data_IF_969866623803
#
_entry.id   IF_969866623803
#
_cell.length_a   1.000
_cell.length_b   1.000
_cell.length_c   1.000
_cell.angle_alpha   90.00
_cell.angle_beta   90.00
_cell.angle_gamma   90.00
#
_symmetry.space_group_name_H-M   'P 1'
#
loop_
_entity.id
_entity.type
_entity.pdbx_description
1 polymer ?
#
# COMPACT_ATOMS: atom_id res chain seq x y z
N UNK A 1 -2.00 33.45 -12.22
CA UNK A 1 -0.42 33.13 -12.65
C UNK A 1 0.09 32.08 -13.35
N UNK A 2 -0.69 31.49 -14.07
CA UNK A 2 -0.38 30.84 -15.15
C UNK A 2 0.84 31.36 -16.43
N UNK A 3 0.56 32.55 -16.28
CA UNK A 3 1.23 33.13 -17.50
C UNK A 3 2.55 33.29 -16.55
N UNK A 4 3.04 33.76 -15.05
CA UNK A 4 4.26 33.81 -14.78
C UNK A 4 5.08 32.56 -14.90
N UNK A 5 4.47 31.27 -14.48
CA UNK A 5 4.85 30.37 -15.19
C UNK A 5 5.40 29.39 -16.42
N UNK A 6 4.64 30.36 -17.00
CA UNK A 6 5.20 30.33 -18.39
C UNK A 6 6.21 30.91 -18.97
N UNK A 7 6.34 32.45 -18.12
CA UNK A 7 6.99 32.92 -18.80
C UNK A 7 9.05 32.38 -17.65
N UNK A 8 8.88 31.95 -16.74
CA UNK A 8 10.01 30.85 -15.91
C UNK A 8 9.96 30.15 -16.66
N UNK A 9 9.21 29.11 -17.25
CA UNK A 9 9.72 28.05 -18.00
C UNK A 9 10.50 28.47 -19.67
N UNK A 10 9.76 29.58 -20.15
CA UNK A 10 10.96 29.79 -21.10
C UNK A 10 11.74 30.85 -20.62
N UNK A 11 11.89 30.85 -19.33
CA UNK A 11 13.41 31.56 -18.93
C UNK A 11 14.65 30.65 -19.02
N UNK A 12 13.78 29.45 -18.12
CA UNK A 12 14.68 28.27 -18.14
C UNK A 12 14.81 27.64 -19.15
N UNK A 13 14.15 27.62 -20.22
CA UNK A 13 14.50 26.84 -21.26
C UNK A 13 15.19 27.19 -22.38
N UNK A 14 15.23 28.76 -22.46
CA UNK A 14 16.33 29.82 -23.22
C UNK A 14 17.84 29.34 -23.35
N UNK A 15 18.13 29.13 -24.28
CA UNK A 15 19.64 29.00 -24.42
C UNK A 15 20.55 29.71 -24.11
N UNK A 16 20.14 31.19 -24.28
CA UNK A 16 21.21 31.82 -23.89
C UNK A 16 21.53 32.36 -22.32
N UNK A 17 20.34 31.98 -21.60
CA UNK A 17 20.77 31.83 -20.09
C UNK A 17 21.90 31.07 -19.63
N UNK A 18 23.03 31.48 -19.16
CA UNK A 18 24.11 31.04 -18.76
C UNK A 18 23.77 29.49 -17.54
N UNK A 19 24.36 28.63 -17.42
CA UNK A 19 24.48 27.72 -15.93
C UNK A 19 24.94 28.54 -14.64
N UNK A 20 25.42 29.44 -15.25
CA UNK A 20 26.04 30.18 -13.80
C UNK A 20 25.27 31.45 -13.20
N UNK A 21 24.38 31.58 -14.00
CA UNK A 21 23.03 32.85 -13.55
C UNK A 21 22.23 31.88 -12.54
N UNK A 22 21.78 30.82 -13.52
CA UNK A 22 21.04 29.92 -12.46
C UNK A 22 21.21 28.99 -11.39
N UNK A 23 22.78 29.11 -11.60
CA UNK A 23 22.95 28.57 -10.19
C UNK A 23 23.63 29.53 -9.23
N UNK A 24 23.51 30.65 -9.10
CA UNK A 24 22.86 31.71 -8.33
C UNK A 24 21.98 32.29 -7.77
N UNK A 25 20.69 32.05 -8.55
CA UNK A 25 19.43 32.34 -8.58
C UNK A 25 18.61 31.18 -7.79
N UNK A 26 18.51 29.78 -8.31
CA UNK A 26 18.35 28.65 -7.90
C UNK A 26 19.68 28.29 -6.43
N UNK A 27 18.84 28.82 -5.81
CA UNK A 27 19.67 28.62 -4.10
C UNK A 27 18.61 27.59 -3.50
N UNK A 28 19.66 26.69 -2.29
CA UNK A 28 18.48 26.50 -1.36
C UNK A 28 17.04 26.74 -1.00
N UNK A 29 17.21 28.10 -0.42
CA UNK A 29 16.44 28.87 0.20
C UNK A 29 14.98 29.04 -1.38
N UNK A 30 15.31 29.12 -2.60
CA UNK A 30 14.57 28.96 -3.68
C UNK A 30 13.61 28.04 -3.71
N UNK A 31 14.57 26.82 -3.91
CA UNK A 31 13.87 25.63 -3.91
C UNK A 31 13.19 25.11 -2.96
N UNK A 32 13.59 25.56 -1.52
CA UNK A 32 12.26 25.39 -0.58
C UNK A 32 11.06 26.46 -0.47
N UNK A 33 11.14 27.16 -1.09
CA UNK A 33 9.64 27.55 -1.49
C UNK A 33 9.07 27.64 -2.69
N UNK A 34 9.78 26.67 -3.66
CA UNK A 34 9.29 26.46 -5.49
C UNK A 34 8.87 25.50 -4.60
N UNK A 35 8.89 24.48 -3.86
CA UNK A 35 8.58 23.65 -3.65
C UNK A 35 7.29 23.14 -2.51
N UNK A 36 7.23 24.63 -1.80
CA UNK A 36 6.24 24.24 -0.79
C UNK A 36 4.67 24.74 -1.98
N UNK A 37 5.04 25.34 -3.06
CA UNK A 37 4.33 25.79 -3.92
C UNK A 37 3.19 24.02 -4.49
N UNK A 38 3.69 23.07 -4.69
CA UNK A 38 3.26 21.86 -4.58
C UNK A 38 1.98 21.44 -3.57
N UNK A 39 1.90 22.61 -2.94
CA UNK A 39 1.06 22.49 -2.09
C UNK A 39 -0.54 22.94 -2.81
N UNK A 40 -0.46 23.49 -3.44
CA UNK A 40 -1.26 24.25 -4.33
C UNK A 40 -2.50 23.15 -4.54
N UNK A 41 -3.88 23.21 -4.17
CA UNK A 41 -4.94 22.70 -4.66
C UNK A 41 -5.08 22.37 -5.98
N UNK A 42 -4.83 23.35 -6.82
CA UNK A 42 -4.99 23.50 -8.33
C UNK A 42 -4.29 22.47 -9.50
N UNK A 43 -4.83 21.30 -9.69
CA UNK A 43 -3.68 20.55 -10.46
C UNK A 43 -2.76 21.12 -12.03
N UNK A 44 -4.05 22.34 -12.36
CA UNK A 44 -3.02 23.20 -13.97
C UNK A 44 -1.96 23.50 -13.26
N UNK A 45 -1.70 24.21 -12.00
CA UNK A 45 -0.54 24.84 -11.71
C UNK A 45 0.63 23.78 -11.05
N UNK A 46 0.44 23.15 -10.36
CA UNK A 46 1.00 21.48 -10.10
C UNK A 46 1.85 21.14 -11.61
N UNK A 47 0.94 21.27 -12.26
CA UNK A 47 1.62 20.37 -13.32
C UNK A 47 2.88 21.40 -14.33
N UNK A 48 2.60 22.74 -14.48
CA UNK A 48 3.71 23.99 -14.43
C UNK A 48 4.90 23.67 -13.64
N UNK A 49 5.01 23.91 -12.38
CA UNK A 49 5.42 23.54 -11.35
C UNK A 49 6.21 22.24 -11.85
N UNK A 50 6.02 21.03 -12.19
CA UNK A 50 6.36 19.96 -12.13
C UNK A 50 7.65 19.80 -13.48
N UNK A 51 7.37 20.66 -14.74
CA UNK A 51 7.54 20.64 -16.23
C UNK A 51 8.76 22.02 -15.74
N UNK A 52 8.74 23.23 -14.95
CA UNK A 52 9.85 23.54 -14.65
C UNK A 52 10.72 22.87 -13.75
N UNK A 53 10.42 22.08 -12.83
CA UNK A 53 11.42 21.51 -11.63
C UNK A 53 11.95 20.39 -12.38
N UNK A 54 11.43 19.66 -13.28
CA UNK A 54 11.87 19.13 -14.38
C UNK A 54 13.01 19.13 -15.38
N UNK A 55 12.77 20.56 -15.68
CA UNK A 55 13.57 21.14 -16.89
C UNK A 55 14.82 21.95 -15.77
N UNK A 56 14.53 22.21 -15.15
CA UNK A 56 15.88 22.68 -13.48
C UNK A 56 16.66 21.35 -13.77
N UNK A 57 15.95 20.26 -13.24
CA UNK A 57 16.33 18.84 -13.08
C UNK A 57 17.68 18.59 -13.87
N UNK A 58 16.99 18.29 -15.35
CA UNK A 58 17.64 18.25 -16.33
C UNK A 58 18.89 19.77 -16.17
N UNK A 59 18.43 20.54 -16.38
CA UNK A 59 20.12 21.56 -16.90
C UNK A 59 20.55 21.69 -15.68
N UNK A 60 20.57 21.96 -14.59
CA UNK A 60 21.19 22.08 -13.30
C UNK A 60 21.89 20.94 -12.91
N UNK A 61 22.75 20.01 -13.88
CA UNK A 61 23.83 18.76 -13.19
C UNK A 61 24.09 19.55 -11.91
N UNK A 62 24.99 20.22 -11.18
CA UNK A 62 25.56 20.80 -10.08
C UNK A 62 25.00 20.55 -9.26
N UNK A 63 23.44 20.70 -9.15
CA UNK A 63 21.94 20.92 -7.92
C UNK A 63 21.85 19.73 -7.87
N UNK A 64 21.66 18.54 -8.67
CA UNK A 64 20.79 17.21 -9.15
C UNK A 64 20.49 16.87 -7.64
N UNK A 65 21.50 16.71 -6.84
CA UNK A 65 21.97 15.75 -5.40
C UNK A 65 20.90 16.64 -4.28
N UNK A 66 21.05 18.47 -4.34
CA UNK A 66 20.45 19.17 -3.69
C UNK A 66 18.52 19.08 -3.66
N UNK A 67 18.35 18.91 -5.39
CA UNK A 67 17.03 19.17 -5.21
C UNK A 67 16.33 17.54 -4.94
N UNK A 68 17.11 16.46 -5.37
CA UNK A 68 16.74 15.38 -4.42
C UNK A 68 16.33 15.34 -3.33
N UNK A 69 17.82 15.82 -2.60
CA UNK A 69 17.58 16.00 -1.26
C UNK A 69 16.20 16.58 -0.44
N UNK A 70 16.20 17.63 -1.08
CA UNK A 70 14.58 18.87 -1.23
C UNK A 70 13.33 17.97 -1.00
N UNK A 71 13.29 17.09 -2.39
CA UNK A 71 12.07 16.14 -2.84
C UNK A 71 12.08 14.81 -1.67
N UNK A 72 13.29 14.63 -1.39
CA UNK A 72 12.84 13.15 -0.49
C UNK A 72 12.52 14.01 0.84
N UNK A 73 13.11 14.93 1.63
CA UNK A 73 12.82 15.79 2.59
C UNK A 73 11.29 15.98 2.28
N UNK A 74 10.35 16.62 1.62
CA UNK A 74 9.04 16.67 1.24
C UNK A 74 8.26 15.69 1.65
N UNK A 75 8.68 14.54 1.01
CA UNK A 75 8.09 12.98 1.06
C UNK A 75 8.31 12.54 2.63
N UNK A 76 9.25 12.81 3.27
CA UNK A 76 9.44 12.11 4.79
C UNK A 76 8.34 13.07 5.92
N UNK A 77 7.77 14.64 4.90
CA UNK A 77 7.59 15.56 5.97
C UNK A 77 5.72 14.55 5.60
N UNK A 78 5.43 14.67 4.85
CA UNK A 78 4.16 13.66 4.10
C UNK A 78 3.92 12.35 5.00
N UNK A 79 5.06 10.99 4.96
CA UNK A 79 5.17 10.07 5.78
C UNK A 79 4.64 10.52 7.34
N UNK A 80 5.55 11.48 7.70
CA UNK A 80 5.87 11.55 9.13
C UNK A 80 4.62 12.94 10.01
N UNK A 81 4.23 13.82 9.25
CA UNK A 81 3.94 15.09 9.74
C UNK A 81 2.59 14.76 9.54
N UNK A 82 1.66 14.02 8.70
CA UNK A 82 0.42 13.93 8.25
C UNK A 82 -0.14 15.39 7.59
N UNK A 83 0.53 15.89 7.10
CA UNK A 83 0.58 17.76 6.41
C UNK A 83 -0.33 16.60 5.30
N UNK A 84 -1.48 17.93 4.60
CA UNK A 84 -1.93 17.54 3.50
C UNK A 84 -1.47 17.82 2.37
N UNK A 85 -0.71 16.92 1.54
CA UNK A 85 0.44 18.20 0.40
C UNK A 85 -0.10 17.02 -0.79
N UNK A 86 -0.72 17.74 -1.72
CA UNK A 86 -1.43 18.13 -3.23
C UNK A 86 -0.23 17.46 -4.32
N UNK A 87 0.82 17.89 -4.35
CA UNK A 87 1.97 17.52 -5.45
C UNK A 87 2.62 16.33 -5.05
N UNK A 88 1.97 15.15 -4.54
CA UNK A 88 2.84 13.88 -4.42
C UNK A 88 3.03 13.25 -6.11
N UNK A 89 2.21 13.46 -6.29
CA UNK A 89 2.29 12.49 -7.79
C UNK A 89 2.42 13.17 -8.92
N UNK A 90 2.68 14.44 -9.06
CA UNK A 90 3.65 15.52 -9.40
C UNK A 90 5.09 14.93 -9.22
N UNK A 91 5.56 14.83 -8.16
CA UNK A 91 6.95 14.79 -7.67
C UNK A 91 7.29 12.99 -7.82
N UNK A 92 6.65 12.53 -7.64
CA UNK A 92 6.64 11.33 -7.91
C UNK A 92 6.74 10.91 -9.75
N UNK A 93 6.10 11.75 -10.35
CA UNK A 93 6.44 11.59 -11.58
C UNK A 93 7.87 12.02 -12.46
N UNK A 94 8.61 13.19 -11.61
CA UNK A 94 9.86 13.75 -11.72
C UNK A 94 10.96 12.58 -11.11
N UNK A 95 10.31 11.70 -10.14
CA UNK A 95 11.18 10.60 -9.41
C UNK A 95 11.32 9.42 -10.50
N UNK A 96 10.30 9.05 -11.19
CA UNK A 96 10.07 7.98 -12.04
C UNK A 96 11.28 8.27 -13.27
N UNK A 97 11.11 9.92 -13.76
CA UNK A 97 12.45 9.99 -14.61
C UNK A 97 13.75 9.91 -14.43
N UNK A 98 13.78 10.69 -13.03
CA UNK A 98 15.15 10.45 -12.09
C UNK A 98 15.69 9.00 -11.61
N UNK A 99 14.70 8.00 -11.60
CA UNK A 99 14.93 6.72 -10.97
C UNK A 99 15.22 5.95 -12.80
N UNK A 100 14.50 6.52 -13.45
CA UNK A 100 14.98 5.44 -15.33
C UNK A 100 16.27 5.85 -15.57
N UNK A 101 16.97 7.00 -14.83
CA UNK A 101 18.83 7.37 -15.16
C UNK A 101 19.49 6.55 -14.28
N UNK A 102 19.07 5.53 -13.41
CA UNK A 102 20.14 5.63 -12.58
C UNK A 102 20.86 4.48 -12.99
N UNK A 103 22.20 4.03 -12.80
CA UNK A 103 23.10 3.01 -13.33
C UNK A 103 22.96 1.84 -12.38
N UNK A 104 23.00 0.56 -12.93
CA UNK A 104 22.96 -1.08 -12.39
C UNK A 104 24.30 -1.07 -12.38
N UNK A 105 24.73 -1.82 -11.10
CA UNK A 105 23.91 -1.87 -10.01
C UNK A 105 23.44 -0.47 -9.24
N UNK A 106 22.05 -0.58 -8.43
CA UNK A 106 21.49 0.24 -7.90
C UNK A 106 22.75 0.66 -6.58
N UNK A 107 23.00 2.27 -6.05
CA UNK A 107 23.92 2.52 -4.73
C UNK A 107 22.90 2.51 -3.56
N UNK A 108 23.98 2.12 -2.64
CA UNK A 108 22.87 2.08 -1.51
C UNK A 108 22.32 3.23 -0.86
N UNK A 109 22.44 4.13 -1.57
CA UNK A 109 21.55 5.52 -1.51
C UNK A 109 20.21 5.61 -1.92
N UNK A 110 20.35 4.75 -2.96
CA UNK A 110 19.04 4.56 -3.75
C UNK A 110 17.77 3.50 -3.45
N UNK A 111 18.67 2.39 -2.66
CA UNK A 111 18.35 1.45 -1.97
C UNK A 111 17.46 2.01 -0.66
N UNK A 112 18.11 2.81 0.04
CA UNK A 112 17.56 3.43 0.86
C UNK A 112 16.51 4.36 1.05
N UNK A 113 16.33 4.84 0.02
CA UNK A 113 15.30 5.88 -0.98
C UNK A 113 14.49 5.08 -0.82
N UNK A 114 14.15 4.12 -1.52
CA UNK A 114 13.29 2.93 -2.09
C UNK A 114 12.65 2.54 -0.73
N UNK A 115 13.12 1.96 0.35
CA UNK A 115 12.76 1.30 1.44
C UNK A 115 12.19 2.52 2.28
N UNK A 116 13.12 3.53 2.83
CA UNK A 116 12.81 4.53 3.29
C UNK A 116 11.50 5.64 3.00
N UNK A 117 11.01 6.34 1.25
CA UNK A 117 10.01 6.61 1.05
C UNK A 117 9.26 6.06 0.20
N UNK A 118 9.78 5.30 -0.98
CA UNK A 118 8.90 4.51 -1.84
C UNK A 118 7.73 3.53 -1.55
N UNK A 119 8.44 2.70 -0.43
CA UNK A 119 7.75 1.91 0.16
C UNK A 119 7.16 1.93 1.56
N UNK A 120 7.82 3.54 2.24
CA UNK A 120 6.79 4.24 3.43
C UNK A 120 5.57 4.51 2.86
N UNK A 121 5.73 5.46 1.81
CA UNK A 121 4.66 6.19 0.95
C UNK A 121 3.43 5.06 1.06
N UNK A 122 3.32 4.29 0.93
CA UNK A 122 1.90 2.80 0.66
C UNK A 122 1.44 3.57 2.41
N UNK A 123 2.08 3.72 3.41
CA UNK A 123 1.33 4.01 4.75
C UNK A 123 0.31 5.05 4.84
N UNK A 124 0.79 6.23 4.10
CA UNK A 124 0.20 7.60 4.57
C UNK A 124 -1.59 6.92 3.35
N UNK A 125 -2.51 7.77 4.08
CA UNK A 125 -3.78 7.47 3.69
C UNK A 125 -4.26 8.16 2.42
N UNK A 126 -3.74 9.56 2.03
CA UNK A 126 -3.95 9.71 0.69
C UNK A 126 -2.95 9.04 -0.63
N UNK A 127 -2.57 7.81 -0.31
CA UNK A 127 -1.72 7.34 -0.96
C UNK A 127 -2.18 6.82 -2.36
N UNK A 128 -3.87 6.43 -2.36
CA UNK A 128 -4.85 5.97 -2.96
C UNK A 128 -5.29 7.19 -4.47
N UNK A 129 -4.46 8.69 -3.75
CA UNK A 129 -4.19 9.77 -4.92
C UNK A 129 -3.23 9.49 -6.29
N UNK A 130 -2.25 9.22 -5.46
CA UNK A 130 -1.38 9.30 -6.53
C UNK A 130 -0.60 7.92 -6.46
N UNK A 131 -1.48 6.82 -6.17
CA UNK A 131 -0.90 5.64 -6.31
C UNK A 131 -0.16 5.00 -7.70
N UNK A 132 -0.61 5.46 -8.84
CA UNK A 132 -0.73 4.67 -10.03
C UNK A 132 1.19 5.41 -10.21
N UNK A 133 1.59 6.92 -10.11
CA UNK A 133 3.13 7.45 -10.09
C UNK A 133 4.07 6.64 -9.08
N UNK A 134 3.44 6.06 -7.94
CA UNK A 134 4.04 5.42 -6.76
C UNK A 134 4.34 3.95 -7.49
N UNK A 135 3.35 3.25 -7.93
CA UNK A 135 3.39 1.68 -8.84
C UNK A 135 4.64 2.18 -9.80
N UNK A 136 4.32 3.21 -10.48
CA UNK A 136 5.62 3.14 -11.78
C UNK A 136 7.04 3.15 -10.79
N UNK A 137 7.25 4.25 -10.09
CA UNK A 137 8.47 4.45 -9.44
C UNK A 137 8.86 3.33 -8.64
N UNK A 138 7.69 2.05 -7.87
CA UNK A 138 7.81 0.67 -7.65
C UNK A 138 9.03 0.27 -8.94
N UNK A 139 8.06 0.03 -9.40
CA UNK A 139 8.11 -1.03 -10.79
C UNK A 139 9.69 -0.67 -11.58
N UNK A 140 9.74 0.71 -11.70
CA UNK A 140 11.02 1.15 -12.24
C UNK A 140 12.36 0.67 -11.20
N UNK A 141 12.51 0.83 -9.47
CA UNK A 141 13.09 0.45 -9.05
C UNK A 141 13.08 -1.09 -9.52
N UNK A 142 12.38 -2.39 -8.85
CA UNK A 142 12.32 -3.28 -9.45
C UNK A 142 12.74 -3.74 -10.40
N UNK A 143 12.69 -3.20 -11.73
CA UNK A 143 13.19 -3.44 -12.91
C UNK A 143 15.19 -3.19 -12.65
N UNK A 144 15.24 -2.78 -11.84
CA UNK A 144 16.69 -2.21 -11.98
C UNK A 144 17.44 -3.43 -10.85
N UNK A 145 17.07 -3.70 -9.70
CA UNK A 145 16.80 -4.81 -8.91
C UNK A 145 15.56 -5.53 -8.39
N UNK A 146 15.59 -6.53 -8.81
CA UNK A 146 14.45 -7.79 -8.66
C UNK A 146 14.36 -7.88 -7.11
N UNK A 147 15.76 -7.91 -6.33
CA UNK A 147 15.51 -8.39 -4.72
C UNK A 147 14.43 -7.01 -4.27
N UNK A 148 14.37 -5.99 -5.08
CA UNK A 148 13.53 -5.20 -3.57
C UNK A 148 11.78 -5.10 -4.11
N UNK A 149 11.72 -6.19 -4.82
CA UNK A 149 9.89 -6.73 -4.98
C UNK A 149 10.38 -7.28 -3.61
N UNK A 150 10.91 -7.90 -2.71
CA UNK A 150 10.25 -8.70 -1.74
C UNK A 150 10.11 -7.73 -0.44
N UNK A 151 10.93 -6.64 -0.65
CA UNK A 151 11.03 -5.95 0.36
C UNK A 151 9.47 -4.84 0.36
N UNK A 152 8.89 -4.63 -1.19
CA UNK A 152 7.77 -4.07 -1.80
C UNK A 152 6.94 -4.65 -0.87
N UNK A 153 6.87 -5.98 -1.19
CA UNK A 153 5.47 -6.61 -0.96
C UNK A 153 5.59 -7.02 0.59
N UNK A 154 6.18 -6.14 1.49
CA UNK A 154 6.43 -6.78 3.09
C UNK A 154 6.20 -4.92 2.90
N UNK A 155 6.23 -4.58 2.74
CA UNK A 155 5.81 -3.16 2.92
C UNK A 155 4.42 -2.90 2.46
N UNK A 156 3.54 -3.39 1.15
CA UNK A 156 2.21 -3.40 1.48
C UNK A 156 1.57 -4.18 2.52
N UNK A 157 2.08 -5.42 2.69
CA UNK A 157 1.45 -6.39 3.50
C UNK A 157 1.15 -5.80 4.93
N UNK A 158 2.42 -5.13 5.29
CA UNK A 158 2.22 -4.26 6.50
C UNK A 158 1.63 -3.02 6.69
N UNK A 159 0.87 -3.00 5.41
CA UNK A 159 0.69 -1.11 5.43
C UNK A 159 -0.69 -1.26 4.95
N UNK A 160 -1.58 -2.56 4.59
CA UNK A 160 -2.47 -3.19 4.20
C UNK A 160 -4.01 -1.95 4.69
N UNK A 161 -4.90 -1.59 3.81
CA UNK A 161 -5.69 -0.50 4.25
C UNK A 161 -6.99 -0.92 4.09
N UNK A 162 -7.32 -1.70 5.35
CA UNK A 162 -8.39 -2.37 5.62
C UNK A 162 -9.70 -1.61 5.59
N UNK A 163 -9.87 -0.37 5.74
CA UNK A 163 -10.82 0.12 6.01
C UNK A 163 -11.23 1.41 4.32
N UNK A 164 -10.22 1.04 3.64
CA UNK A 164 -10.71 2.06 2.64
C UNK A 164 -10.20 0.93 1.26
N UNK A 165 -11.19 0.50 0.78
CA UNK A 165 -11.70 -0.53 -0.22
C UNK A 165 -11.00 0.44 -1.82
N UNK A 166 -11.20 1.20 -2.23
CA UNK A 166 -10.13 1.98 -3.07
C UNK A 166 -8.71 1.91 -3.07
N UNK A 167 -8.55 2.15 -2.05
CA UNK A 167 -7.19 1.73 -1.57
C UNK A 167 -6.47 0.36 -1.61
N UNK A 168 -7.65 -0.42 -1.10
CA UNK A 168 -7.22 -1.71 -1.26
C UNK A 168 -7.00 -2.67 -2.51
N UNK A 169 -8.09 -2.05 -3.28
CA UNK A 169 -8.04 -2.19 -4.59
C UNK A 169 -6.69 -2.26 -5.23
N UNK A 170 -6.11 -0.85 -5.23
CA UNK A 170 -5.14 -0.38 -5.85
C UNK A 170 -3.40 -1.45 -5.26
N UNK A 171 -3.80 -1.25 -4.19
CA UNK A 171 -2.85 -2.36 -3.32
C UNK A 171 -2.84 -3.60 -3.87
N UNK A 172 -4.04 -4.72 -4.13
CA UNK A 172 -4.19 -5.60 -5.09
C UNK A 172 -3.62 -5.72 -6.04
N UNK A 173 -4.17 -4.77 -7.21
CA UNK A 173 -3.12 -4.23 -8.16
C UNK A 173 -2.02 -4.22 -8.47
N UNK A 174 -1.27 -3.87 -7.60
CA UNK A 174 0.16 -3.42 -7.31
C UNK A 174 1.02 -4.72 -6.49
N UNK A 175 0.26 -5.46 -5.92
CA UNK A 175 0.66 -6.97 -5.46
C UNK A 175 0.63 -7.72 -6.90
N UNK A 176 -0.75 -7.89 -7.74
CA UNK A 176 -0.39 -8.50 -8.73
C UNK A 176 0.75 -8.38 -9.95
N UNK A 177 1.01 -7.16 -10.24
CA UNK A 177 2.00 -6.78 -11.14
C UNK A 177 3.58 -6.68 -10.40
N UNK A 178 3.83 -7.18 -9.45
CA UNK A 178 5.02 -7.34 -8.17
C UNK A 178 5.23 -8.75 -8.46
N UNK A 179 3.81 -9.43 -8.49
CA UNK A 179 4.13 -11.13 -8.30
C UNK A 179 5.09 -11.80 -9.46
N UNK A 180 5.06 -11.63 -10.49
CA UNK A 180 5.45 -11.67 -11.90
C UNK A 180 7.04 -11.66 -12.11
N UNK A 181 7.38 -10.89 -11.39
CA UNK A 181 9.25 -10.59 -11.29
C UNK A 181 9.80 -11.35 -9.92
N UNK A 182 8.75 -11.66 -8.95
CA UNK A 182 9.30 -12.10 -7.88
C UNK A 182 9.81 -13.33 -7.76
N UNK A 183 11.16 -13.54 -7.03
CA UNK A 183 11.84 -15.21 -7.07
C UNK A 183 11.17 -15.78 -6.04
N UNK A 184 10.52 -17.13 -6.19
CA UNK A 184 10.16 -17.59 -5.66
C UNK A 184 10.75 -18.34 -4.41
N UNK A 185 11.96 -18.58 -4.37
CA UNK A 185 13.29 -18.62 -3.75
C UNK A 185 13.18 -17.85 -2.68
N UNK A 186 13.06 -16.50 -2.48
CA UNK A 186 12.79 -15.52 -1.92
C UNK A 186 11.85 -15.21 -0.67
N UNK A 187 10.62 -15.46 -1.47
CA UNK A 187 9.37 -15.02 -0.99
C UNK A 187 8.88 -16.04 0.48
N UNK A 188 9.44 -17.47 0.01
CA UNK A 188 8.90 -18.56 0.52
C UNK A 188 8.63 -18.04 2.28
N UNK A 189 9.06 -16.96 2.96
CA UNK A 189 8.85 -16.75 4.32
C UNK A 189 7.44 -15.78 4.37
N UNK A 190 7.24 -15.26 2.94
CA UNK A 190 6.12 -13.92 3.24
C UNK A 190 4.82 -15.01 3.03
N UNK A 191 4.77 -16.16 2.20
CA UNK A 191 3.82 -16.78 1.46
C UNK A 191 2.85 -17.20 2.00
N UNK A 192 2.41 -17.46 3.44
CA UNK A 192 1.97 -17.54 4.70
C UNK A 192 0.97 -16.51 4.72
N UNK A 193 1.87 -15.03 4.74
CA UNK A 193 0.77 -14.20 5.42
C UNK A 193 0.51 -13.16 3.53
N UNK A 194 1.05 -13.60 2.80
CA UNK A 194 0.57 -13.59 1.41
C UNK A 194 -0.96 -13.68 1.15
N UNK A 195 -1.23 -15.25 1.13
CA UNK A 195 -2.32 -16.15 0.80
C UNK A 195 -3.66 -15.50 1.66
N UNK A 196 -2.77 -15.57 3.37
CA UNK A 196 -4.13 -14.97 4.19
C UNK A 196 -4.38 -13.62 4.21
N UNK A 197 -3.25 -12.75 3.29
CA UNK A 197 -4.21 -11.13 2.91
C UNK A 197 -4.71 -11.53 1.94
N UNK A 198 -4.57 -12.60 0.87
CA UNK A 198 -5.38 -13.08 -0.19
C UNK A 198 -7.03 -13.06 0.36
N UNK A 199 -6.39 -14.40 0.65
CA UNK A 199 -8.52 -15.25 1.55
C UNK A 199 -9.10 -13.81 1.92
N UNK A 200 -8.22 -13.14 2.94
CA UNK A 200 -8.73 -12.02 3.68
C UNK A 200 -9.69 -10.95 2.43
N UNK A 201 -9.03 -10.70 1.50
CA UNK A 201 -9.55 -9.45 0.26
C UNK A 201 -10.66 -10.36 0.02
N UNK A 202 -10.78 -11.93 -1.16
CA UNK A 202 -11.36 -12.57 -1.49
C UNK A 202 -13.15 -12.29 -0.44
N UNK A 203 -12.56 -12.99 1.01
CA UNK A 203 -13.88 -12.73 1.97
C UNK A 203 -14.39 -11.24 2.09
N UNK A 204 -14.08 -10.07 1.61
CA UNK A 204 -14.12 -8.84 1.62
C UNK A 204 -15.53 -8.99 1.29
N UNK A 205 -16.56 -8.06 1.83
CA UNK A 205 -17.90 -7.70 1.59
C UNK A 205 -18.15 -6.84 0.40
N UNK A 206 -16.66 -5.92 -0.07
CA UNK A 206 -17.17 -5.17 -1.16
C UNK A 206 -16.61 -6.10 -2.49
N UNK A 207 -17.69 -5.80 -2.81
CA UNK A 207 -17.48 -6.84 -4.42
C UNK A 207 -16.18 -6.41 -5.16
N UNK A 208 -15.72 -5.25 -5.30
CA UNK A 208 -14.85 -4.99 -5.88
C UNK A 208 -13.15 -5.54 -5.55
N UNK A 209 -13.25 -5.55 -4.37
CA UNK A 209 -11.77 -6.32 -3.49
C UNK A 209 -11.65 -7.34 -3.80
N UNK A 210 -13.02 -8.30 -3.74
CA UNK A 210 -13.35 -9.49 -3.56
C UNK A 210 -12.63 -10.32 -5.25
N UNK A 211 -13.58 -9.15 -6.11
CA UNK A 211 -12.89 -9.65 -7.83
C UNK A 211 -12.08 -9.35 -7.89
N UNK A 212 -11.39 -8.26 -7.41
CA UNK A 212 -9.47 -7.95 -7.52
C UNK A 212 -8.20 -9.36 -7.23
N UNK A 213 -9.19 -9.61 -5.99
CA UNK A 213 -8.37 -10.66 -5.67
C UNK A 213 -8.66 -12.34 -6.13
N UNK A 214 -9.68 -12.16 -6.79
CA UNK A 214 -9.83 -13.85 -7.50
C UNK A 214 -8.69 -13.41 -8.67
N UNK A 215 -9.02 -12.37 -9.43
CA UNK A 215 -7.43 -12.25 -10.94
C UNK A 215 -6.53 -12.60 -10.72
N UNK A 216 -6.07 -13.65 -9.09
CA UNK A 216 -4.57 -13.87 -9.13
C UNK A 216 -5.05 -15.25 -9.21
N UNK A 217 -5.91 -15.95 -9.33
CA UNK A 217 -6.07 -17.45 -9.70
C UNK A 217 -5.90 -17.25 -11.14
N UNK A 218 -6.03 -16.71 -12.13
CA UNK A 218 -5.95 -15.94 -13.62
C UNK A 218 -4.36 -16.06 -14.17
N UNK A 219 -3.85 -15.78 -13.07
CA UNK A 219 -2.23 -15.54 -12.86
C UNK A 219 -1.40 -16.91 -13.03
N UNK A 220 -0.76 -16.76 -13.94
CA UNK A 220 -0.30 -18.54 -14.20
C UNK A 220 1.27 -18.89 -13.24
N UNK A 221 2.26 -17.55 -12.63
CA UNK A 221 3.17 -17.56 -11.78
C UNK A 221 2.55 -17.77 -10.44
N UNK A 222 1.10 -16.71 -10.13
CA UNK A 222 0.93 -17.65 -8.52
C UNK A 222 -0.01 -18.98 -8.61
N UNK A 223 -0.22 -19.33 -9.60
CA UNK A 223 -0.56 -20.53 -9.65
C UNK A 223 0.81 -21.85 -9.62
N UNK A 224 1.41 -21.18 -9.86
CA UNK A 224 3.22 -21.82 -10.09
C UNK A 224 2.96 -21.81 -8.86
N UNK A 225 3.09 -20.70 -7.80
CA UNK A 225 3.58 -20.94 -6.12
C UNK A 225 2.59 -21.56 -5.18
N UNK A 226 1.36 -21.47 -5.73
CA UNK A 226 -0.11 -22.42 -5.15
C UNK A 226 0.77 -24.04 -5.31
N UNK A 227 1.22 -24.42 -6.51
CA UNK A 227 1.81 -25.70 -6.93
C UNK A 227 2.72 -26.11 -6.14
N UNK A 228 3.71 -25.27 -5.85
CA UNK A 228 4.86 -25.66 -5.53
C UNK A 228 4.90 -25.29 -3.76
N UNK A 229 4.21 -24.78 -3.43
CA UNK A 229 3.82 -24.75 -2.31
C UNK A 229 2.43 -25.13 -1.67
N UNK A 230 2.16 -26.29 -2.19
CA UNK A 230 0.91 -26.65 -1.89
C UNK A 230 0.37 -26.55 -0.06
N UNK A 231 1.26 -26.80 0.38
CA UNK A 231 1.13 -27.48 1.96
C UNK A 231 1.06 -26.26 2.43
N UNK A 232 1.25 -24.98 2.26
CA UNK A 232 1.02 -23.79 3.14
C UNK A 232 -0.24 -23.28 2.31
N UNK A 233 -0.14 -22.94 1.01
CA UNK A 233 -1.54 -22.45 0.29
C UNK A 233 -2.90 -22.92 0.36
N UNK A 234 -2.76 -24.25 0.47
CA UNK A 234 -4.20 -24.81 0.57
C UNK A 234 -4.89 -24.87 1.65
N UNK A 235 -4.38 -24.78 2.72
CA UNK A 235 -4.93 -25.15 4.01
C UNK A 235 -5.12 -23.74 4.39
N UNK A 236 -4.64 -22.67 3.99
CA UNK A 236 -5.19 -21.21 4.07
C UNK A 236 -6.39 -20.61 3.13
N UNK A 237 -6.76 -21.20 1.69
CA UNK A 237 -6.90 -21.11 0.28
C UNK A 237 -8.27 -21.43 0.29
N UNK A 238 -8.34 -22.93 0.58
CA UNK A 238 -9.77 -23.80 0.22
C UNK A 238 -10.53 -23.66 1.26
N UNK A 239 -10.03 -23.63 2.47
CA UNK A 239 -11.37 -23.71 3.46
C UNK A 239 -12.22 -22.29 3.24
N UNK A 240 -11.74 -20.92 2.83
CA UNK A 240 -12.31 -19.60 2.44
C UNK A 240 -13.17 -19.78 1.26
N UNK A 241 -12.41 -20.18 0.12
CA UNK A 241 -12.76 -20.08 -0.81
C UNK A 241 -14.30 -21.45 -1.03
N UNK A 242 -14.18 -22.55 -0.34
CA UNK A 242 -15.17 -23.46 -0.62
C UNK A 242 -16.43 -23.14 0.24
N UNK A 243 -16.13 -22.01 1.19
CA UNK A 243 -17.17 -21.57 2.32
C UNK A 243 -17.91 -21.18 1.73
N UNK A 244 -17.05 -19.77 1.10
CA UNK A 244 -17.59 -18.63 0.29
C UNK A 244 -18.81 -19.19 -1.69
N UNK A 245 -17.71 -19.97 -1.96
CA UNK A 245 -18.54 -20.76 -2.98
C UNK A 245 -19.92 -21.26 -3.05
N UNK A 246 -19.98 -21.62 -1.61
CA UNK A 246 -21.54 -22.44 -1.18
C UNK A 246 -22.65 -21.08 -1.02
N UNK A 247 -21.94 -20.03 -0.05
CA UNK A 247 -22.33 -19.34 0.71
C UNK A 247 -22.86 -17.77 0.18
N UNK A 248 -21.77 -17.61 -0.78
CA UNK A 248 -21.25 -15.78 -0.71
C UNK A 248 -22.62 -15.62 -1.91
N UNK A 249 -22.75 -14.31 -1.28
CA UNK A 249 -24.28 -13.51 -1.91
C UNK A 249 -24.35 -13.14 -3.36
N UNK A 250 -23.59 -12.68 -4.13
CA UNK A 250 -23.15 -12.15 -5.41
C UNK A 250 -22.99 -13.13 -6.38
N UNK A 251 -24.17 -14.15 -7.21
CA UNK A 251 -23.74 -14.71 -7.89
C UNK A 251 -22.57 -14.86 -8.78
N UNK A 252 -21.92 -13.84 -9.61
CA UNK A 252 -21.24 -14.40 -10.28
C UNK A 252 -19.51 -14.54 -9.96
N UNK A 253 -19.55 -13.47 -8.64
CA UNK A 253 -18.39 -14.14 -7.81
C UNK A 253 -18.49 -15.44 -7.22
N UNK A 254 -19.41 -16.13 -6.54
CA UNK A 254 -19.84 -17.24 -6.63
C UNK A 254 -19.42 -18.49 -7.69
N UNK A 255 -19.97 -17.81 -9.09
CA UNK A 255 -19.72 -19.15 -10.03
C UNK A 255 -17.23 -18.97 -10.62
N UNK A 256 -17.18 -17.79 -10.04
CA UNK A 256 -15.57 -17.66 -10.23
C UNK A 256 -15.23 -18.37 -9.02
N UNK A 257 -15.48 -18.32 -7.65
CA UNK A 257 -15.49 -19.21 -6.30
C UNK A 257 -15.01 -20.47 -6.87
N UNK A 258 -16.01 -20.73 -7.25
CA UNK A 258 -16.24 -22.56 -8.10
C UNK A 258 -15.26 -22.78 -8.65
N UNK A 259 -15.48 -22.31 -9.60
CA UNK A 259 -14.04 -22.57 -10.74
C UNK A 259 -12.95 -22.77 -10.08
N UNK A 260 -12.11 -21.48 -9.15
CA UNK A 260 -11.14 -21.51 -8.27
C UNK A 260 -11.06 -22.56 -7.51
N UNK A 261 -12.48 -23.17 -6.49
CA UNK A 261 -12.26 -24.30 -5.81
C UNK A 261 -11.89 -25.72 -6.58
N UNK A 262 -12.46 -25.73 -7.56
CA UNK A 262 -12.16 -26.88 -8.84
C UNK A 262 -10.31 -26.85 -9.08
N UNK A 263 -10.47 -25.42 -9.47
CA UNK A 263 -8.46 -25.25 -9.83
C UNK A 263 -7.52 -25.95 -8.11
N UNK A 264 -8.18 -25.86 -7.45
CA UNK A 264 -7.55 -25.80 -5.90
C UNK A 264 -7.32 -27.54 -5.95
N UNK A 265 -8.59 -28.11 -5.95
CA UNK A 265 -9.04 -29.43 -5.80
C UNK A 265 -8.15 -30.09 -7.23
N UNK A 266 -7.99 -29.92 -7.89
CA UNK A 266 -7.18 -30.17 -8.87
C UNK A 266 -5.33 -30.77 -8.80
N UNK A 267 -4.86 -29.27 -7.63
CA UNK A 267 -3.92 -28.98 -7.45
C UNK A 267 -2.79 -30.65 -6.58
N UNK A 268 -3.63 -30.46 -5.56
CA UNK A 268 -3.94 -31.51 -4.47
C UNK A 268 -5.43 -32.37 -4.35
N UNK A 269 -6.00 -33.23 -4.59
CA UNK A 269 -6.57 -33.51 -3.80
C UNK A 269 -6.84 -33.79 -2.45
N UNK A 270 -5.86 -34.54 -1.99
CA UNK A 270 -5.80 -35.15 -0.68
C UNK A 270 -5.38 -34.30 0.03
N UNK A 271 -4.58 -33.25 0.29
CA UNK A 271 -4.07 -31.94 0.62
C UNK A 271 -5.23 -30.38 0.82
N UNK A 272 -6.02 -30.70 0.18
CA UNK A 272 -7.36 -29.98 -0.50
C UNK A 272 -8.21 -30.64 0.35
N UNK A 273 -8.91 -31.59 0.80
CA UNK A 273 -9.54 -32.67 1.55
C UNK A 273 -9.33 -32.28 3.40
N UNK A 274 -8.06 -32.56 3.02
CA UNK A 274 -7.41 -32.31 4.79
C UNK A 274 -7.98 -31.11 5.41
N UNK A 275 -7.31 -30.36 4.55
CA UNK A 275 -7.59 -28.92 4.87
C UNK A 275 -8.83 -28.74 4.74
N UNK A 276 -9.79 -29.08 4.37
CA UNK A 276 -11.83 -28.48 4.37
C UNK A 276 -11.92 -29.37 6.01
N UNK A 277 -11.27 -30.49 6.37
CA UNK A 277 -11.43 -31.42 7.74
C UNK A 277 -11.09 -30.12 8.85
N UNK A 278 -10.01 -29.50 8.24
CA UNK A 278 -9.49 -28.60 10.00
C UNK A 278 -10.17 -27.63 9.90
N UNK A 279 -10.91 -27.30 8.99
CA UNK A 279 -12.38 -26.40 9.24
C UNK A 279 -13.14 -26.73 10.56
N UNK A 280 -13.32 -27.31 11.34
CA UNK A 280 -14.15 -27.79 12.83
C UNK A 280 -13.00 -27.82 13.87
N UNK A 281 -11.93 -26.90 13.22
CA UNK A 281 -10.61 -26.94 14.32
C UNK A 281 -10.90 -24.91 14.13
N UNK A 282 -10.96 -24.05 15.65
CA UNK A 282 -11.65 -23.06 15.96
C UNK A 282 -10.62 -22.10 15.85
N UNK A 283 -9.47 -22.53 14.62
CA UNK A 283 -8.17 -21.34 14.43
C UNK A 283 -9.03 -21.04 13.12
N UNK A 284 -9.51 -20.90 11.97
CA UNK A 284 -9.58 -20.41 10.21
C UNK A 284 -11.07 -20.21 10.52
N UNK A 285 -11.69 -19.77 11.89
CA UNK A 285 -13.21 -19.10 11.47
C UNK A 285 -13.00 -17.35 10.76
N UNK A 286 -14.04 -17.09 9.84
CA UNK A 286 -14.12 -15.80 9.66
C UNK A 286 -15.00 -15.77 11.11
N UNK A 287 -14.65 -14.68 11.81
CA UNK A 287 -15.07 -14.44 13.30
C UNK A 287 -16.28 -14.52 12.99
N UNK A 288 -17.44 -15.23 13.55
CA UNK A 288 -18.57 -14.73 13.38
C UNK A 288 -18.57 -13.57 14.62
N UNK A 289 -20.00 -12.99 14.46
CA UNK A 289 -20.04 -11.26 14.89
C UNK A 289 -19.93 -11.39 16.36
N UNK A 290 -20.04 -12.92 17.12
CA UNK A 290 -20.09 -13.16 18.99
C UNK A 290 -18.77 -13.70 19.28
N UNK A 291 -18.29 -14.09 17.92
CA UNK A 291 -16.61 -14.37 18.80
C UNK A 291 -15.89 -13.13 18.79
N UNK A 292 -15.92 -11.93 17.77
CA UNK A 292 -15.27 -10.28 17.55
C UNK A 292 -15.98 -10.10 18.72
N UNK A 293 -16.85 -9.97 19.05
CA UNK A 293 -17.69 -9.60 20.32
C UNK A 293 -16.89 -9.84 21.39
N UNK A 294 -16.85 -11.23 21.72
CA UNK A 294 -15.98 -12.25 23.15
C UNK A 294 -14.28 -11.02 22.89
N UNK A 295 -14.15 -11.17 21.91
CA UNK A 295 -12.46 -11.21 21.97
C UNK A 295 -12.25 -9.90 22.03
N UNK A 296 -13.64 -8.65 21.81
CA UNK A 296 -13.62 -7.15 22.15
C UNK A 296 -13.55 -6.98 23.03
N UNK A 297 -14.52 -7.84 23.87
CA UNK A 297 -15.04 -7.58 25.20
C UNK A 297 -13.57 -7.92 26.07
N UNK A 298 -12.79 -8.74 25.69
CA UNK A 298 -11.36 -9.20 26.40
C UNK A 298 -10.61 -8.70 26.54
N UNK A 299 -10.47 -7.55 25.18
CA UNK A 299 -9.21 -6.59 25.12
C UNK A 299 -9.83 -5.74 25.89
N UNK A 300 -11.05 -5.12 25.84
CA UNK A 300 -11.87 -4.12 27.05
C UNK A 300 -11.61 -3.95 28.21
N UNK A 301 -11.50 -5.60 28.96
CA UNK A 301 -11.15 -5.81 29.91
C UNK A 301 -10.12 -5.69 30.47
N UNK A 302 -8.99 -6.28 29.83
CA UNK A 302 -7.46 -6.21 29.45
C UNK A 302 -6.94 -4.29 29.85
N UNK A 303 -7.74 -3.96 28.86
CA UNK A 303 -7.22 -2.37 29.07
C UNK A 303 -7.58 -1.31 30.45
N UNK A 304 -9.29 -2.08 30.41
CA UNK A 304 -9.66 -1.47 31.93
C UNK A 304 -8.66 -1.58 33.31
N UNK A 305 -8.27 -3.30 32.59
CA UNK A 305 -7.33 -3.34 33.79
C UNK A 305 -5.97 -2.77 34.25
N UNK A 306 -5.12 -2.68 32.67
CA UNK A 306 -4.33 -1.54 32.46
C UNK A 306 -3.89 -0.60 33.30
N UNK A 307 -5.36 0.10 32.84
CA UNK A 307 -5.35 1.72 32.87
C UNK A 307 -5.61 1.55 35.04
N UNK A 308 -6.50 0.77 35.11
CA UNK A 308 -6.53 0.56 36.81
C UNK A 308 -4.90 0.69 37.18
N UNK A 309 -4.08 -0.50 37.09
CA UNK A 309 -3.13 -0.75 37.28
C UNK A 309 -1.88 0.84 37.24
N UNK A 310 -2.04 1.50 36.26
CA UNK A 310 -1.17 2.84 35.82
C UNK A 310 -1.96 3.66 36.89
N UNK A 311 -2.75 3.96 37.26
CA UNK A 311 -4.11 4.94 37.62
C UNK A 311 -2.96 4.93 39.20
N UNK A 312 -3.26 3.55 39.71
CA UNK A 312 -2.39 3.00 41.27
C UNK A 312 -1.36 3.53 41.02
N UNK A 313 -0.73 3.37 39.98
CA UNK A 313 0.97 3.85 39.69
C UNK A 313 1.25 5.18 39.89
N UNK A 314 0.59 5.71 39.28
CA UNK A 314 0.71 7.53 39.01
C UNK A 314 -0.60 8.11 38.98
N UNK A 315 -0.95 8.60 40.33
CA UNK A 315 -2.40 9.07 40.32
C UNK A 315 -2.25 10.27 39.83
N UNK A 316 -2.92 10.55 38.80
CA UNK A 316 -3.57 11.69 37.65
C UNK A 316 -2.60 11.51 36.14
N UNK A 317 -2.10 10.60 35.71
CA UNK A 317 -1.64 10.68 34.32
C UNK A 317 -3.05 10.36 33.52
N UNK A 318 -2.53 11.10 32.44
CA UNK A 318 -3.87 10.83 31.62
C UNK A 318 -3.60 9.92 30.73
N UNK A 319 -4.30 9.03 30.32
CA UNK A 319 -4.11 7.76 29.87
C UNK A 319 -4.33 8.09 28.17
N UNK A 320 -3.50 7.71 27.62
CA UNK A 320 -3.91 7.63 25.75
C UNK A 320 -5.48 7.03 25.66
N UNK A 321 -6.19 7.40 24.97
CA UNK A 321 -7.48 7.26 24.55
C UNK A 321 -7.38 5.44 23.81
N UNK A 322 -8.45 4.61 24.44
CA UNK A 322 -7.99 3.43 23.54
C UNK A 322 -7.93 3.58 22.28
N UNK A 323 -7.04 2.64 21.23
CA UNK A 323 -7.17 2.37 20.08
C UNK A 323 -8.77 2.39 19.06
N UNK A 324 -9.88 2.02 19.92
CA UNK A 324 -10.69 1.88 19.71
C UNK A 324 -11.81 2.92 20.26
N UNK A 325 -12.73 3.54 19.75
CA UNK A 325 -13.50 4.43 20.34
C UNK A 325 -15.12 3.28 21.27
N UNK A 326 -14.99 3.30 22.78
CA UNK A 326 -16.32 2.36 22.73
C UNK A 326 -17.27 2.88 22.95
N UNK A 327 -17.45 4.40 22.44
CA UNK A 327 -18.48 4.99 22.52
C UNK A 327 -19.63 4.76 21.19
N UNK A 328 -19.13 4.30 20.54
CA UNK A 328 -19.52 3.86 19.04
C UNK A 328 -20.54 2.15 19.58
N UNK A 329 -21.73 2.48 19.75
CA UNK A 329 -23.00 1.35 20.66
C UNK A 329 -23.27 0.55 19.17
N UNK A 330 -23.39 -0.53 19.61
CA UNK A 330 -24.20 -1.88 18.66
C UNK A 330 -25.69 -1.14 17.91
N UNK A 331 -26.47 0.63 18.47
CA UNK A 331 -27.42 1.12 18.11
C UNK A 331 -26.86 1.77 17.08
N UNK A 332 -25.62 2.36 16.85
CA UNK A 332 -25.69 2.96 15.53
C UNK A 332 -25.16 2.07 14.65
N UNK A 333 -25.03 0.52 14.65
CA UNK A 333 -25.37 -0.10 13.26
C UNK A 333 -26.63 -1.19 13.23
N UNK A 334 -27.36 -0.45 13.86
CA UNK A 334 -28.95 -0.97 13.63
C UNK A 334 -29.42 -1.23 12.08
N UNK A 335 -28.95 -0.24 11.04
CA UNK A 335 -29.13 -0.30 9.41
C UNK A 335 -28.15 -1.64 8.99
N UNK A 336 -26.95 -2.15 9.21
CA UNK A 336 -26.22 -2.62 8.79
C UNK A 336 -26.42 -3.80 9.09
N UNK A 337 -27.02 -5.20 7.88
CA UNK A 337 -26.31 -6.20 8.50
C UNK A 337 -25.86 -6.68 8.91
N UNK A 338 -25.97 -8.21 9.77
CA UNK A 338 -24.67 -8.46 10.55
C UNK A 338 -23.45 -8.89 9.50
N UNK A 339 -23.30 -8.88 8.20
CA UNK A 339 -22.64 -9.49 7.25
C UNK A 339 -21.07 -8.51 7.36
N UNK A 340 -21.49 -6.67 7.69
CA UNK A 340 -20.55 -6.05 7.44
C UNK A 340 -19.68 -5.11 8.64
N UNK A 341 -19.42 -5.83 9.37
CA UNK A 341 -18.26 -5.53 10.69
C UNK A 341 -17.47 -6.56 10.45
N UNK A 342 -16.14 -6.19 9.23
CA UNK A 342 -15.17 -6.85 9.93
C UNK A 342 -13.75 -5.80 10.88
N UNK A 343 -13.80 -6.20 12.11
CA UNK A 343 -13.17 -5.21 12.50
C UNK A 343 -11.35 -6.01 12.66
N UNK A 344 -10.67 -5.13 12.29
CA UNK A 344 -9.53 -4.85 12.03
C UNK A 344 -8.73 -4.64 13.14
N UNK A 345 -7.63 -5.87 13.99
CA UNK A 345 -6.55 -5.18 15.09
C UNK A 345 -5.42 -4.44 13.89
#
# INVERSE_FOLDING_TARGET
MLPVYELIMQIVMHDTIEMKILKVVITQKFLGEFLQLFESWYAPEREYLKNILHRLYAKLVPRRKLIRKMVTDTFHSLIHEKVKFHGCAELLDINAAVISGFAVPLREEHVHFFNSVIVALHKVQSAGEYHNELLRCSMLFISKDPSLAVELVKGLLRFWPFANYQKETKFLQELYEVLDVLDASRVQELLPSLFKQIAKCISSPHLQVADQALTFFENDYFLSLIRKYKQIALPILAPVISQLADTHWHKLLQDSMIAVRQILKDIDTPVFESSLKNLQSPGYLILDCETLRKIRNAKETQWSDLTRKAQQRTPGVQLPIPPYNPAVRASDFNGLNNRDIILVD
#
